data_IF_427412880402
#
_entry.id   IF_427412880402
#
_cell.length_a   1.000
_cell.length_b   1.000
_cell.length_c   1.000
_cell.angle_alpha   90.00
_cell.angle_beta   90.00
_cell.angle_gamma   90.00
#
_symmetry.space_group_name_H-M   'P 1'
#
loop_
_entity.id
_entity.type
_entity.pdbx_description
1 polymer ?
#
# COMPACT_ATOMS: atom_id res chain seq x y z
N UNK A 1 2.82 11.34 9.98
CA UNK A 1 3.22 10.22 8.80
C UNK A 1 2.16 10.75 7.93
N UNK A 2 2.06 11.37 6.31
CA UNK A 2 0.13 11.40 6.26
C UNK A 2 0.98 10.54 4.22
N UNK A 3 -0.23 9.80 4.49
CA UNK A 3 -0.37 9.23 3.17
C UNK A 3 -1.22 9.85 1.91
N UNK A 4 -0.74 9.85 0.85
CA UNK A 4 -1.40 10.72 0.03
C UNK A 4 -1.68 9.36 -1.34
N UNK A 5 -2.66 9.91 -2.09
CA UNK A 5 -3.08 8.85 -3.30
C UNK A 5 -2.77 9.50 -4.58
N UNK A 6 -2.06 8.88 -5.18
CA UNK A 6 -1.97 9.09 -6.49
C UNK A 6 -3.23 8.40 -7.84
N UNK A 7 -3.64 8.50 -7.81
CA UNK A 7 -4.63 7.81 -8.92
C UNK A 7 -4.20 7.46 -10.45
N UNK A 8 -3.05 8.90 -10.52
CA UNK A 8 -2.90 9.34 -12.23
C UNK A 8 -1.49 8.01 -12.33
N UNK A 9 -0.94 7.82 -11.22
CA UNK A 9 0.46 7.02 -11.52
C UNK A 9 0.09 5.52 -10.33
N UNK A 10 -1.17 5.58 -10.15
CA UNK A 10 -1.51 4.14 -9.17
C UNK A 10 -0.93 3.94 -8.23
N UNK A 11 -0.48 4.63 -7.31
CA UNK A 11 0.24 4.40 -6.01
C UNK A 11 -0.58 5.49 -4.93
N UNK A 12 -0.34 5.35 -3.60
CA UNK A 12 0.18 5.80 -2.11
C UNK A 12 1.18 5.11 -1.77
N UNK A 13 1.31 6.94 -1.47
CA UNK A 13 2.66 7.27 -1.24
C UNK A 13 2.98 8.64 0.06
N UNK A 14 4.13 8.18 1.19
CA UNK A 14 4.63 9.12 1.52
C UNK A 14 6.07 9.82 1.33
N UNK A 15 5.81 11.68 0.98
CA UNK A 15 7.09 12.06 0.65
C UNK A 15 8.18 12.01 2.20
N UNK A 16 9.34 11.87 1.60
CA UNK A 16 10.37 11.72 2.55
C UNK A 16 11.40 12.16 1.74
N UNK A 17 12.49 13.06 3.14
CA UNK A 17 13.81 13.33 2.51
C UNK A 17 14.61 12.51 1.97
N UNK A 18 14.70 11.66 1.74
CA UNK A 18 15.64 10.53 0.98
C UNK A 18 14.54 10.32 -0.15
N UNK A 19 13.55 10.44 -0.56
CA UNK A 19 12.34 9.62 -1.91
C UNK A 19 11.69 9.81 -1.51
N UNK A 20 10.28 9.36 -1.90
CA UNK A 20 9.14 8.86 -1.70
C UNK A 20 9.14 7.29 -1.56
N UNK A 21 8.45 7.09 -0.26
CA UNK A 21 7.57 5.38 0.07
C UNK A 21 6.67 5.67 -1.03
N UNK A 22 6.28 4.42 -1.42
CA UNK A 22 5.02 4.12 -2.24
C UNK A 22 4.76 2.75 -1.87
N UNK A 23 3.44 2.59 -2.56
CA UNK A 23 2.96 1.53 -2.52
C UNK A 23 2.22 1.58 -3.99
N UNK A 24 2.33 0.85 -4.72
CA UNK A 24 1.95 0.76 -6.35
C UNK A 24 0.84 -0.46 -6.64
N UNK A 25 -0.19 0.09 -7.19
CA UNK A 25 -0.97 -0.92 -7.27
C UNK A 25 -1.57 -0.82 -8.77
N UNK A 26 -2.34 -1.73 -9.13
CA UNK A 26 -3.28 -1.42 -10.57
C UNK A 26 -4.84 -1.65 -10.33
N UNK A 27 -5.86 -1.35 -10.83
CA UNK A 27 -6.78 -1.41 -10.50
C UNK A 27 -7.21 -2.55 -12.28
N UNK A 28 -7.95 -4.00 -11.81
CA UNK A 28 -8.44 -4.63 -12.69
C UNK A 28 -10.36 -4.35 -12.90
N UNK A 29 -10.30 -3.94 -13.73
CA UNK A 29 -11.81 -3.33 -13.78
C UNK A 29 -12.02 -2.14 -13.31
N UNK A 30 -13.09 -2.07 -12.19
CA UNK A 30 -13.54 -1.10 -11.57
C UNK A 30 -13.76 -1.58 -9.84
N UNK A 31 -13.33 -2.81 -9.99
CA UNK A 31 -13.77 -3.62 -8.39
C UNK A 31 -12.64 -4.62 -7.77
N UNK A 32 -11.58 -4.14 -8.67
CA UNK A 32 -10.63 -5.06 -8.11
C UNK A 32 -9.26 -4.37 -8.06
N UNK A 33 -8.89 -4.11 -6.66
CA UNK A 33 -7.61 -3.52 -6.50
C UNK A 33 -6.58 -4.74 -6.55
N UNK A 34 -5.25 -4.28 -6.58
CA UNK A 34 -4.61 -5.54 -7.27
C UNK A 34 -2.84 -4.79 -6.55
N UNK A 35 -2.60 -5.15 -5.18
CA UNK A 35 -0.94 -3.99 -4.67
C UNK A 35 -0.29 -4.71 -4.92
N UNK A 36 0.66 -4.63 -5.58
CA UNK A 36 2.17 -4.93 -6.79
C UNK A 36 3.17 -4.49 -5.97
N UNK A 37 3.12 -3.62 -5.43
CA UNK A 37 4.62 -3.39 -5.00
C UNK A 37 5.13 -2.30 -4.53
N UNK A 38 6.28 -2.34 -3.47
CA UNK A 38 6.46 -1.36 -1.91
C UNK A 38 7.66 -0.89 -2.58
N UNK A 39 7.66 0.23 -2.44
CA UNK A 39 9.38 0.41 -2.11
C UNK A 39 9.25 2.02 -1.02
N UNK A 40 10.41 1.69 0.04
CA UNK A 40 10.69 2.79 1.40
C UNK A 40 12.44 2.83 0.60
N UNK A 41 12.69 4.09 1.06
CA UNK A 41 13.91 4.67 0.90
C UNK A 41 14.83 4.12 1.98
N UNK A 42 15.82 3.76 1.74
CA UNK A 42 17.01 2.90 2.51
C UNK A 42 16.97 4.07 4.32
N UNK A 43 17.07 5.37 4.10
CA UNK A 43 16.74 6.37 5.00
C UNK A 43 15.97 6.09 6.47
N UNK A 44 13.99 5.35 5.43
CA UNK A 44 13.19 5.42 6.42
C UNK A 44 12.98 3.86 6.55
N UNK A 45 13.59 3.18 6.49
CA UNK A 45 13.33 1.32 7.08
C UNK A 45 13.75 1.50 7.82
N UNK A 46 12.37 0.60 8.90
CA UNK A 46 12.50 0.52 10.63
C UNK A 46 11.56 1.43 11.02
N UNK A 47 10.91 2.68 10.11
CA UNK A 47 10.21 4.07 10.85
C UNK A 47 8.62 3.44 10.69
N UNK A 48 8.64 2.27 10.38
CA UNK A 48 6.94 1.68 10.09
C UNK A 48 6.39 2.20 8.89
N UNK A 49 6.80 2.88 7.76
CA UNK A 49 6.37 3.78 6.64
C UNK A 49 5.25 2.86 5.75
N UNK A 50 5.89 1.30 5.46
CA UNK A 50 5.20 0.76 4.72
C UNK A 50 3.74 0.15 5.50
N UNK A 51 4.03 0.18 6.96
CA UNK A 51 3.25 -0.41 7.42
C UNK A 51 1.74 0.73 7.43
N UNK A 52 2.00 1.84 7.31
CA UNK A 52 1.45 3.00 7.10
C UNK A 52 0.60 3.06 5.87
N UNK A 53 1.16 2.51 4.78
CA UNK A 53 0.64 2.38 3.57
C UNK A 53 -0.18 1.15 2.96
N UNK A 54 0.04 0.19 3.79
CA UNK A 54 -0.61 -0.79 3.57
C UNK A 54 -2.03 -0.74 4.37
N UNK A 55 -1.80 -0.41 5.40
CA UNK A 55 -3.12 0.22 6.34
C UNK A 55 -3.98 1.54 5.17
N UNK A 56 -3.28 1.70 4.93
CA UNK A 56 -4.05 3.29 3.88
C UNK A 56 -4.41 2.16 2.92
N UNK A 57 -3.73 1.52 2.08
CA UNK A 57 -4.44 0.78 1.23
C UNK A 57 -5.58 0.00 1.40
N UNK A 58 -5.44 -0.50 2.57
CA UNK A 58 -6.38 -1.40 2.93
C UNK A 58 -7.50 -0.85 3.54
N UNK A 59 -7.57 0.63 3.84
CA UNK A 59 -8.61 1.26 4.56
C UNK A 59 -9.48 1.88 2.68
N UNK A 60 -8.61 2.66 2.21
CA UNK A 60 -9.45 2.64 0.64
C UNK A 60 -10.13 1.65 -0.34
N UNK A 61 -9.45 0.14 0.02
CA UNK A 61 -10.40 -1.00 -0.66
C UNK A 61 -11.66 -1.01 0.19
N UNK A 62 -11.59 -1.14 1.48
CA UNK A 62 -13.08 -1.31 2.22
C UNK A 62 -13.89 0.22 2.05
N UNK A 63 -13.54 1.08 2.04
CA UNK A 63 -14.53 2.27 2.37
C UNK A 63 -15.25 2.39 0.60
N UNK A 64 -14.99 2.04 -0.17
CA UNK A 64 -14.64 1.52 -1.78
C UNK A 64 -15.51 0.24 -2.12
N UNK A 65 -15.27 -0.73 -1.47
CA UNK A 65 -16.33 -1.89 -1.48
C UNK A 65 -15.34 -2.86 -2.50
N UNK A 66 -14.11 -2.88 -2.58
CA UNK A 66 -13.13 -3.19 -3.37
C UNK A 66 -12.38 -4.53 -2.96
N UNK A 67 -12.49 -5.77 -4.08
CA UNK A 67 -11.85 -6.66 -3.54
C UNK A 67 -10.23 -6.27 -3.66
N UNK A 68 -9.52 -7.00 -3.16
CA UNK A 68 -8.26 -7.28 -2.56
C UNK A 68 -7.38 -8.01 -3.24
N UNK A 69 -6.72 -8.09 -4.25
CA UNK A 69 -5.64 -8.95 -4.36
C UNK A 69 -3.83 -8.61 -4.34
N UNK A 70 -3.30 -9.50 -3.97
CA UNK A 70 -1.77 -9.23 -2.92
C UNK A 70 -1.22 -10.03 -3.97
N UNK A 71 -0.31 -9.32 -4.83
CA UNK A 71 1.19 -9.72 -5.73
C UNK A 71 2.06 -9.79 -5.54
N UNK A 72 2.21 -8.29 -4.30
CA UNK A 72 3.48 -8.12 -3.62
C UNK A 72 3.98 -9.03 -2.15
N UNK A 73 5.31 -9.45 -2.49
CA UNK A 73 5.76 -9.72 -1.50
C UNK A 73 5.60 -9.32 -0.59
N UNK A 74 6.06 -7.98 0.23
CA UNK A 74 5.91 -7.09 1.07
C UNK A 74 4.33 -7.03 1.91
N UNK A 75 3.95 -7.08 1.13
CA UNK A 75 2.18 -6.97 1.41
C UNK A 75 1.50 -8.16 2.21
N UNK A 76 1.56 -9.70 1.37
CA UNK A 76 1.80 -10.75 1.56
C UNK A 76 2.71 -10.94 2.93
N UNK A 77 3.42 -10.33 3.15
CA UNK A 77 4.42 -11.03 4.63
C UNK A 77 3.81 -10.29 5.69
N UNK A 78 3.36 -8.88 4.88
CA UNK A 78 2.06 -7.86 5.95
C UNK A 78 0.91 -8.76 6.49
N UNK A 79 0.45 -9.38 5.72
CA UNK A 79 -1.00 -9.38 6.19
C UNK A 79 -0.79 -11.26 6.81
N UNK A 80 0.19 -11.62 7.05
CA UNK A 80 0.54 -13.34 7.67
C UNK A 80 1.10 -12.57 8.95
N UNK A 81 1.29 -10.96 9.13
CA UNK A 81 1.88 -11.02 10.29
C UNK A 81 0.98 -9.89 11.06
N UNK A 82 -0.40 -10.12 10.08
CA UNK A 82 -1.71 -8.77 11.05
C UNK A 82 -2.70 -9.81 10.41
N UNK A 83 -3.33 -10.87 10.95
CA UNK A 83 -4.55 -11.60 9.98
C UNK A 83 -5.49 -11.65 10.84
N UNK A 84 -5.49 -10.36 11.33
CA UNK A 84 -6.79 -9.47 11.85
C UNK A 84 -7.50 -8.34 10.41
N UNK A 85 -6.10 -7.94 10.34
CA UNK A 85 -5.99 -6.67 8.97
C UNK A 85 -6.65 -7.70 7.44
N UNK A 86 -6.93 -8.77 7.63
CA UNK A 86 -6.84 -9.42 5.96
C UNK A 86 -8.42 -8.65 5.46
N UNK A 87 -8.19 -8.75 3.98
CA UNK A 87 -9.41 -7.61 3.31
C UNK A 87 -10.79 -8.86 3.00
#
# INVERSE_FOLDING_TARGET
MTVQHDPDHSRFFVPLPGGDAQLVYAMFGDDVLNLQHTEVPPSAKGQGVGDVLVRHALAYARERGLRVVVTCPYVQAWLRRHPDERP
#
